data_IF_764155553730
#
_entry.id   IF_764155553730
#
_cell.length_a   1.000
_cell.length_b   1.000
_cell.length_c   1.000
_cell.angle_alpha   90.00
_cell.angle_beta   90.00
_cell.angle_gamma   90.00
#
_symmetry.space_group_name_H-M   'P 1'
#
loop_
_entity.id
_entity.type
_entity.pdbx_description
1 polymer ?
#
# COMPACT_ATOMS: atom_id res chain seq x y z
N UNK A 1 19.53 -47.63 14.48
CA UNK A 1 18.99 -46.03 15.40
C UNK A 1 19.91 -45.03 15.87
N UNK A 2 21.55 -44.76 16.36
CA UNK A 2 21.97 -43.71 16.19
C UNK A 2 22.77 -43.43 14.86
N UNK A 3 22.94 -44.10 14.34
CA UNK A 3 23.76 -43.83 12.93
C UNK A 3 23.13 -43.17 11.90
N UNK A 4 21.39 -43.37 11.79
CA UNK A 4 20.30 -42.70 11.32
C UNK A 4 20.40 -41.32 11.42
N UNK A 5 19.73 -41.17 13.12
CA UNK A 5 19.88 -39.52 13.39
C UNK A 5 21.72 -38.98 12.71
N UNK A 6 22.57 -39.58 13.08
CA UNK A 6 23.26 -38.59 12.66
C UNK A 6 23.84 -37.93 11.38
N UNK A 7 23.28 -39.21 10.42
CA UNK A 7 22.96 -38.95 8.56
C UNK A 7 22.05 -37.50 8.24
N UNK A 8 20.92 -37.65 9.43
CA UNK A 8 19.80 -36.37 9.37
C UNK A 8 20.52 -35.35 9.94
N UNK A 9 20.90 -35.08 11.01
CA UNK A 9 21.41 -34.16 11.07
C UNK A 9 22.88 -33.75 10.86
N UNK A 10 23.65 -34.54 9.72
CA UNK A 10 24.55 -33.96 8.79
C UNK A 10 23.95 -33.11 7.77
N UNK A 11 22.65 -34.09 7.14
CA UNK A 11 21.76 -33.27 5.78
C UNK A 11 21.62 -32.13 6.10
N UNK A 12 20.49 -31.76 7.66
CA UNK A 12 20.29 -30.40 7.82
C UNK A 12 21.06 -29.21 8.10
N UNK A 13 22.39 -29.50 8.46
CA UNK A 13 23.15 -28.64 8.90
C UNK A 13 23.94 -28.16 7.08
N UNK A 14 24.04 -29.10 6.34
CA UNK A 14 24.86 -28.93 5.27
C UNK A 14 23.33 -28.01 4.31
N UNK A 15 22.12 -28.26 4.58
CA UNK A 15 21.34 -27.50 4.17
C UNK A 15 20.97 -26.21 4.75
N UNK A 16 21.23 -25.99 5.99
CA UNK A 16 21.12 -24.85 6.31
C UNK A 16 22.23 -23.77 6.17
N UNK A 17 23.56 -24.78 5.97
CA UNK A 17 25.11 -23.88 5.30
C UNK A 17 24.70 -23.34 4.16
N UNK A 18 23.83 -24.35 3.11
CA UNK A 18 23.86 -23.46 1.71
C UNK A 18 22.82 -22.78 1.47
N UNK A 19 22.38 -22.72 2.42
CA UNK A 19 20.90 -21.40 3.09
C UNK A 19 21.54 -20.27 2.97
N UNK A 20 22.78 -20.25 4.16
CA UNK A 20 23.10 -19.16 4.63
C UNK A 20 24.01 -18.73 3.71
N UNK A 21 24.95 -19.64 2.91
CA UNK A 21 25.77 -19.06 1.74
C UNK A 21 25.26 -18.51 0.63
N UNK A 22 23.67 -18.67 0.73
CA UNK A 22 22.66 -18.41 -1.09
C UNK A 22 22.06 -16.82 -0.18
N UNK A 23 22.21 -16.86 0.66
CA UNK A 23 21.30 -15.64 2.09
C UNK A 23 22.57 -14.89 1.75
N UNK A 24 23.83 -15.20 1.64
CA UNK A 24 25.19 -13.94 1.87
C UNK A 24 25.46 -13.68 0.17
N UNK A 25 25.83 -14.35 -0.44
CA UNK A 25 25.63 -14.00 -2.18
C UNK A 25 24.43 -13.17 -2.40
N UNK A 26 23.34 -13.51 -2.31
CA UNK A 26 22.25 -12.13 -2.40
C UNK A 26 22.30 -11.38 -1.94
N UNK A 27 22.88 -10.54 -0.74
CA UNK A 27 23.36 -9.62 -0.06
C UNK A 27 24.40 -8.91 -0.88
N UNK A 28 24.88 -9.46 -1.15
CA UNK A 28 26.24 -9.12 -1.61
C UNK A 28 26.04 -8.77 -2.85
N UNK A 29 25.10 -9.52 -3.89
CA UNK A 29 24.37 -9.04 -4.98
C UNK A 29 23.73 -7.85 -4.98
N UNK A 30 22.65 -7.95 -4.21
CA UNK A 30 22.21 -6.75 -3.82
C UNK A 30 22.89 -5.53 -3.88
N UNK A 31 23.85 -5.52 -3.02
CA UNK A 31 24.61 -3.99 -2.53
C UNK A 31 25.24 -3.93 -3.66
N UNK A 32 25.55 -4.73 -4.65
CA UNK A 32 26.58 -4.35 -5.57
C UNK A 32 25.81 -3.69 -7.08
N UNK A 33 24.69 -4.67 -6.91
CA UNK A 33 23.42 -3.80 -7.95
C UNK A 33 22.77 -2.52 -7.57
N UNK A 34 23.05 -2.30 -6.38
CA UNK A 34 22.79 -1.14 -5.89
C UNK A 34 23.85 0.04 -6.36
N UNK A 35 25.05 -0.65 -5.97
CA UNK A 35 26.53 -0.07 -6.49
C UNK A 35 26.16 0.77 -7.67
N UNK A 36 25.94 -0.74 -8.71
CA UNK A 36 26.31 -0.55 -9.65
C UNK A 36 25.40 0.61 -11.00
N UNK A 37 23.75 0.63 -9.99
CA UNK A 37 23.01 1.74 -10.40
C UNK A 37 23.21 3.05 -9.49
N UNK A 38 23.62 3.08 -8.60
CA UNK A 38 24.28 4.51 -7.73
C UNK A 38 25.25 5.24 -9.10
N UNK A 39 26.19 3.80 -9.25
CA UNK A 39 26.96 4.56 -10.56
C UNK A 39 26.63 5.26 -11.93
N UNK A 40 25.88 4.31 -13.02
CA UNK A 40 25.07 4.95 -13.50
C UNK A 40 24.39 5.92 -13.13
N UNK A 41 23.86 6.36 -12.30
CA UNK A 41 23.18 7.58 -11.92
C UNK A 41 23.94 8.53 -11.42
N UNK A 42 25.54 8.33 -11.05
CA UNK A 42 26.51 9.43 -11.25
C UNK A 42 26.88 9.26 -12.67
N UNK A 43 27.05 8.99 -13.88
CA UNK A 43 27.34 9.18 -15.03
C UNK A 43 26.48 9.88 -15.46
N UNK A 44 25.19 9.88 -15.25
CA UNK A 44 24.20 11.11 -15.57
C UNK A 44 24.63 12.40 -14.76
N UNK A 45 25.77 13.61 -15.36
CA UNK A 45 26.61 14.41 -14.51
C UNK A 45 25.22 15.70 -14.79
N UNK A 46 24.82 15.78 -13.10
CA UNK A 46 24.40 17.16 -12.56
C UNK A 46 22.97 16.63 -11.68
N UNK A 47 22.88 15.21 -11.74
CA UNK A 47 21.48 14.86 -10.58
C UNK A 47 22.06 14.54 -9.16
N UNK A 48 21.82 15.09 -8.19
CA UNK A 48 22.76 14.72 -7.00
C UNK A 48 21.61 13.78 -6.32
N UNK A 49 21.51 12.45 -5.05
CA UNK A 49 20.22 12.06 -5.05
C UNK A 49 19.72 13.36 -3.49
N UNK A 50 18.71 13.69 -3.04
CA UNK A 50 18.51 14.47 -2.30
C UNK A 50 17.84 13.22 -1.12
N UNK A 51 17.68 13.90 0.05
CA UNK A 51 16.97 13.37 0.89
C UNK A 51 15.60 12.87 1.00
N UNK A 52 14.63 13.43 -0.02
CA UNK A 52 13.35 13.26 -0.66
C UNK A 52 13.28 12.08 -1.41
N UNK A 53 14.61 11.85 -2.28
CA UNK A 53 14.56 10.78 -3.30
C UNK A 53 15.13 9.87 -2.30
N UNK A 54 15.87 9.65 -1.19
CA UNK A 54 16.61 8.55 -0.44
C UNK A 54 15.31 7.77 0.49
N UNK A 55 14.83 9.00 0.79
CA UNK A 55 13.44 8.52 1.98
C UNK A 55 12.42 7.75 0.61
N UNK A 56 12.01 8.33 -0.30
CA UNK A 56 11.00 7.47 -1.52
C UNK A 56 11.76 6.20 -1.43
N UNK A 57 13.01 6.32 -2.01
CA UNK A 57 13.85 4.79 -2.61
C UNK A 57 13.63 4.09 -1.44
N UNK A 58 13.78 4.27 0.14
CA UNK A 58 14.69 3.57 1.49
C UNK A 58 13.34 3.41 2.21
N UNK A 59 12.06 4.10 1.65
CA UNK A 59 10.83 3.72 2.55
C UNK A 59 10.25 2.29 2.60
N UNK A 60 10.02 1.92 3.35
CA UNK A 60 9.40 0.65 3.47
C UNK A 60 8.09 0.13 4.38
N UNK A 61 7.52 -0.95 4.32
CA UNK A 61 6.48 -1.09 4.93
C UNK A 61 6.43 -1.06 6.66
N UNK A 62 5.89 -0.54 7.59
CA UNK A 62 6.21 -0.40 9.43
C UNK A 62 4.95 -1.39 10.10
N UNK A 63 5.40 -2.53 10.60
CA UNK A 63 3.88 -3.41 11.43
C UNK A 63 4.41 -3.76 12.53
N UNK A 64 5.49 -3.08 13.26
CA UNK A 64 6.02 -3.15 14.76
C UNK A 64 6.55 -1.84 14.87
N UNK A 65 6.21 -1.30 16.09
CA UNK A 65 5.96 0.24 16.37
C UNK A 65 6.88 0.20 17.99
N UNK A 66 7.48 1.21 17.84
CA UNK A 66 7.75 1.54 19.61
C UNK A 66 6.76 2.22 20.58
N UNK A 67 7.03 2.19 21.84
CA UNK A 67 6.34 2.77 22.81
C UNK A 67 6.08 4.13 22.41
N UNK A 68 6.80 4.46 21.86
CA UNK A 68 6.92 6.60 21.65
C UNK A 68 5.77 6.68 20.95
N UNK A 69 4.88 7.72 21.64
CA UNK A 69 4.01 8.20 20.63
C UNK A 69 4.46 9.40 19.75
N UNK A 70 3.11 9.60 18.51
CA UNK A 70 3.55 10.32 17.82
C UNK A 70 2.93 12.02 18.72
N UNK A 71 3.64 13.15 18.45
CA UNK A 71 3.39 13.95 18.90
C UNK A 71 2.25 14.65 18.15
N UNK A 72 1.72 15.98 18.99
CA UNK A 72 0.67 16.60 18.48
C UNK A 72 1.38 17.52 16.67
N UNK A 73 2.56 18.08 17.07
CA UNK A 73 2.89 19.02 15.79
C UNK A 73 3.69 17.80 15.22
N UNK A 74 3.95 16.61 15.10
CA UNK A 74 4.29 15.80 14.28
C UNK A 74 3.46 15.44 13.41
N UNK A 75 2.07 15.12 13.98
CA UNK A 75 0.46 15.01 13.46
C UNK A 75 0.10 15.98 12.29
N UNK A 76 0.30 17.22 13.52
CA UNK A 76 -0.30 18.01 12.22
C UNK A 76 0.45 18.43 11.23
N UNK A 77 1.86 18.52 11.65
CA UNK A 77 2.68 18.22 10.19
C UNK A 77 2.44 16.88 8.91
N UNK A 78 1.87 16.08 9.55
CA UNK A 78 1.67 14.77 8.43
C UNK A 78 0.27 15.37 7.88
N UNK A 79 -0.77 15.49 8.34
CA UNK A 79 -1.89 15.94 8.06
C UNK A 79 -1.85 17.31 7.07
N UNK A 80 -1.08 18.09 7.60
CA UNK A 80 -1.20 19.43 6.57
C UNK A 80 -0.08 18.87 5.24
N UNK A 81 0.47 18.29 5.34
CA UNK A 81 1.30 17.55 3.74
C UNK A 81 0.36 17.10 2.86
N UNK A 82 -0.86 16.13 3.65
CA UNK A 82 -1.70 15.54 3.02
C UNK A 82 -2.77 16.31 2.41
N UNK A 83 -3.07 17.33 3.00
CA UNK A 83 -3.66 18.96 2.24
C UNK A 83 -2.93 19.18 1.44
N UNK A 84 -1.96 19.44 1.53
CA UNK A 84 -1.22 20.03 0.15
C UNK A 84 -1.34 19.06 -1.13
N UNK A 85 -1.70 17.89 -0.91
CA UNK A 85 -1.31 17.11 -2.17
C UNK A 85 -2.28 17.61 -3.23
N UNK A 86 -2.00 17.46 -4.62
CA UNK A 86 -3.09 17.90 -5.89
C UNK A 86 -3.95 16.99 -5.84
N UNK A 87 -4.97 17.60 -6.56
CA UNK A 87 -6.12 17.16 -6.78
C UNK A 87 -7.27 17.49 -8.11
N UNK A 88 -7.53 16.98 -8.40
CA UNK A 88 -8.61 17.03 -10.25
C UNK A 88 -9.31 18.62 -9.83
N UNK A 89 -9.16 19.33 -10.32
CA UNK A 89 -9.59 20.44 -10.64
C UNK A 89 -9.27 21.03 -9.24
N UNK A 90 -8.84 20.99 -8.15
CA UNK A 90 -8.58 21.74 -6.80
C UNK A 90 -9.50 21.34 -6.11
N UNK A 91 -10.79 20.26 -6.02
CA UNK A 91 -11.69 19.57 -5.70
C UNK A 91 -11.65 19.53 -4.61
N UNK A 92 -10.49 18.69 -3.58
CA UNK A 92 -10.31 18.20 -2.99
C UNK A 92 -11.43 16.68 -2.49
N UNK A 93 -11.51 15.62 -3.75
CA UNK A 93 -12.52 14.75 -3.40
C UNK A 93 -12.18 13.92 -2.52
N UNK A 94 -11.79 14.27 -1.82
CA UNK A 94 -11.16 13.23 0.11
C UNK A 94 -11.62 13.91 0.88
N UNK A 95 -11.92 13.06 2.05
CA UNK A 95 -12.15 13.36 3.58
C UNK A 95 -11.21 12.23 4.58
N UNK A 96 -10.36 12.83 5.16
CA UNK A 96 -9.61 11.80 6.02
C UNK A 96 -10.38 12.23 7.76
N UNK A 97 -10.41 10.73 8.09
CA UNK A 97 -11.03 10.26 9.44
C UNK A 97 -9.54 9.80 9.80
N UNK A 98 -9.68 10.53 11.05
CA UNK A 98 -8.52 10.59 12.18
C UNK A 98 -8.85 9.53 13.21
N UNK A 99 -8.61 8.20 13.35
CA UNK A 99 -8.88 7.27 13.97
C UNK A 99 -8.22 7.36 15.51
N UNK A 100 -8.77 8.01 16.44
CA UNK A 100 -8.07 8.10 17.68
C UNK A 100 -8.96 7.00 18.59
N UNK A 101 -10.21 6.68 18.72
CA UNK A 101 -10.87 5.63 19.48
C UNK A 101 -10.42 3.80 19.36
N UNK A 102 -9.16 3.80 20.76
CA UNK A 102 -9.17 2.84 21.09
C UNK A 102 -10.18 1.33 20.61
N UNK A 103 -11.36 1.51 20.58
CA UNK A 103 -12.58 0.64 20.65
C UNK A 103 -12.42 -0.12 18.92
N UNK A 104 -12.54 1.20 18.66
CA UNK A 104 -12.55 1.33 16.94
C UNK A 104 -11.26 0.90 16.30
N UNK A 105 -10.32 0.91 16.61
CA UNK A 105 -9.13 0.67 16.21
C UNK A 105 -9.15 -1.26 16.56
N UNK A 106 -9.68 -1.58 17.42
CA UNK A 106 -9.62 -3.02 17.83
C UNK A 106 -10.72 -3.62 16.99
N UNK A 107 -11.64 -3.11 17.06
CA UNK A 107 -12.90 -3.24 15.48
C UNK A 107 -12.47 -3.25 13.59
N UNK A 108 -11.25 -2.05 13.44
CA UNK A 108 -10.88 -2.83 12.55
C UNK A 108 -9.49 -3.35 12.32
N UNK A 109 -9.07 -3.79 13.71
CA UNK A 109 -8.27 -5.09 13.50
C UNK A 109 -9.54 -6.52 13.05
N UNK A 110 -10.58 -6.51 13.32
CA UNK A 110 -11.10 -7.94 13.26
C UNK A 110 -11.40 -7.89 11.63
N UNK A 111 -12.01 -6.45 11.13
CA UNK A 111 -12.38 -6.31 9.46
C UNK A 111 -11.41 -6.62 8.67
N UNK A 112 -10.15 -6.20 8.75
CA UNK A 112 -9.35 -6.13 8.26
C UNK A 112 -8.05 -7.24 8.45
N UNK A 113 -8.35 -7.89 8.01
CA UNK A 113 -7.55 -9.49 8.00
C UNK A 113 -7.13 -9.69 9.88
N UNK A 114 -7.38 -9.43 10.77
CA UNK A 114 -7.21 -9.76 12.39
C UNK A 114 -5.29 -9.40 12.45
N UNK A 115 -5.12 -8.00 11.67
CA UNK A 115 -4.06 -7.39 11.23
C UNK A 115 -3.73 -6.34 13.30
N UNK A 116 -2.90 -6.82 14.04
CA UNK A 116 -3.06 -6.73 15.29
C UNK A 116 -2.36 -5.14 15.69
N UNK A 117 -1.25 -5.01 14.55
CA UNK A 117 -0.48 -3.40 14.38
C UNK A 117 -1.04 -2.73 14.30
N UNK A 118 -2.91 -2.89 13.74
CA UNK A 118 -3.71 -1.52 13.67
C UNK A 118 -4.33 -0.88 14.77
N UNK A 119 -4.29 -1.71 15.93
CA UNK A 119 -4.25 -1.60 16.98
C UNK A 119 -3.27 -0.89 18.14
N UNK A 120 -1.76 -1.46 17.62
CA UNK A 120 -0.81 -0.79 18.57
C UNK A 120 -0.04 0.30 17.38
N UNK A 121 -1.07 0.72 16.82
CA UNK A 121 -0.50 2.20 15.81
C UNK A 121 -1.06 3.25 16.96
N UNK A 122 0.20 3.98 16.72
CA UNK A 122 0.05 5.41 17.48
C UNK A 122 -0.86 6.53 16.77
N UNK A 123 -0.94 5.98 15.17
CA UNK A 123 -2.01 7.08 14.44
C UNK A 123 -2.63 5.69 13.70
N UNK A 124 -3.57 6.35 13.50
CA UNK A 124 -4.39 5.63 12.22
C UNK A 124 -5.72 6.67 11.36
N UNK A 125 -5.33 6.77 10.17
CA UNK A 125 -5.81 7.68 9.14
C UNK A 125 -6.70 6.52 7.95
N UNK A 126 -7.70 7.08 7.51
CA UNK A 126 -8.20 6.74 6.85
C UNK A 126 -8.50 7.67 5.79
N UNK A 127 -7.98 7.34 4.21
CA UNK A 127 -8.31 7.97 3.48
C UNK A 127 -9.48 8.41 2.23
N UNK A 128 -10.67 8.59 2.65
CA UNK A 128 -12.10 7.91 1.86
C UNK A 128 -12.08 9.10 0.77
N UNK A 129 -12.28 8.44 -0.49
CA UNK A 129 -12.81 9.03 -1.79
C UNK A 129 -14.47 9.74 -1.48
N UNK A 130 -14.51 10.87 -1.56
CA UNK A 130 -15.43 11.59 -1.34
C UNK A 130 -16.03 12.45 -2.58
N UNK A 131 -16.82 11.87 -2.51
CA UNK A 131 -18.21 12.23 -4.01
C UNK A 131 -18.75 13.58 -3.38
N UNK A 132 -19.61 13.07 -2.31
CA UNK A 132 -20.96 13.42 -1.61
C UNK A 132 -20.81 15.12 -1.01
N UNK A 133 -19.19 15.64 -0.74
CA UNK A 133 -18.95 16.65 -0.07
C UNK A 133 -19.94 17.86 -1.86
N UNK A 134 -19.30 18.08 -2.43
CA UNK A 134 -19.27 18.56 -3.04
C UNK A 134 -20.80 18.56 -4.33
N UNK A 135 -21.53 17.40 -4.50
CA UNK A 135 -22.97 17.19 -4.61
C UNK A 135 -23.67 17.81 -3.92
N UNK A 136 -23.44 17.34 -2.26
CA UNK A 136 -24.45 18.39 -1.47
C UNK A 136 -24.35 19.72 -1.63
N UNK A 137 -22.78 19.97 -1.50
CA UNK A 137 -22.84 21.45 -1.37
C UNK A 137 -24.18 22.18 -3.14
N UNK A 138 -23.53 21.59 -4.12
CA UNK A 138 -24.40 22.10 -4.93
C UNK A 138 -25.87 22.35 -4.79
N UNK A 139 -26.34 21.08 -4.79
CA UNK A 139 -28.07 20.66 -3.94
C UNK A 139 -28.12 22.37 -2.56
N UNK A 140 -27.76 21.84 -1.95
CA UNK A 140 -27.53 23.36 -0.95
C UNK A 140 -28.22 24.88 -1.35
N UNK A 141 -26.89 24.85 -2.81
CA UNK A 141 -27.11 26.51 -3.31
C UNK A 141 -28.15 26.25 -3.94
N UNK A 142 -28.91 25.16 -4.30
CA UNK A 142 -30.15 25.10 -5.67
C UNK A 142 -29.93 25.03 -6.93
N UNK A 143 -28.52 24.25 -7.58
CA UNK A 143 -27.68 23.61 -8.56
C UNK A 143 -28.51 21.76 -8.63
N UNK A 144 -28.68 21.37 -9.37
CA UNK A 144 -29.20 20.67 -10.26
C UNK A 144 -27.96 19.38 -10.50
N UNK A 145 -27.24 19.21 -9.51
CA UNK A 145 -25.75 18.23 -10.32
C UNK A 145 -26.43 16.63 -10.44
N UNK A 146 -25.69 16.13 -11.48
CA UNK A 146 -25.92 14.82 -11.31
C UNK A 146 -25.50 14.48 -10.87
N UNK A 147 -26.03 12.75 -10.19
CA UNK A 147 -25.13 11.80 -9.32
C UNK A 147 -24.29 11.60 -9.84
N UNK A 148 -23.25 11.54 -8.60
CA UNK A 148 -21.63 10.72 -8.73
C UNK A 148 -22.15 9.99 -9.07
N UNK A 149 -20.76 9.48 -10.45
CA UNK A 149 -20.58 8.43 -11.08
C UNK A 149 -19.43 8.13 -11.10
N UNK A 150 -19.10 6.77 -11.76
CA UNK A 150 -17.41 5.80 -11.76
C UNK A 150 -16.54 6.81 -12.17
N UNK A 151 -17.01 7.77 -12.54
CA UNK A 151 -15.35 8.39 -13.19
C UNK A 151 -15.30 9.47 -12.21
N UNK A 152 -16.03 9.91 -11.22
CA UNK A 152 -16.32 10.98 -10.01
C UNK A 152 -15.52 10.10 -9.11
N UNK A 153 -15.40 9.01 -8.47
CA UNK A 153 -15.38 7.63 -7.87
C UNK A 153 -14.05 8.12 -8.01
N UNK A 154 -13.20 7.37 -9.57
CA UNK A 154 -12.00 7.06 -9.69
C UNK A 154 -11.09 8.72 -9.69
N UNK A 155 -11.65 9.55 -9.84
CA UNK A 155 -11.41 10.86 -9.56
C UNK A 155 -10.40 11.18 -8.22
N UNK A 156 -11.80 11.16 -6.90
CA UNK A 156 -11.88 10.87 -5.93
C UNK A 156 -10.97 9.81 -5.22
N UNK A 157 -10.57 8.49 -5.29
CA UNK A 157 -9.79 7.62 -5.13
C UNK A 157 -8.50 8.19 -5.57
N UNK A 158 -7.90 8.43 -7.13
CA UNK A 158 -6.80 8.85 -7.26
C UNK A 158 -6.27 10.25 -6.16
N UNK A 159 -7.42 11.05 -5.79
CA UNK A 159 -6.59 12.10 -5.06
C UNK A 159 -6.52 11.96 -3.53
N UNK A 160 -7.46 10.99 -2.87
CA UNK A 160 -7.37 10.32 -1.37
C UNK A 160 -6.32 9.78 -1.06
N UNK A 161 -5.46 8.51 -2.74
CA UNK A 161 -4.22 7.86 -2.64
C UNK A 161 -3.55 8.79 -2.45
N UNK A 162 -3.01 10.03 -3.59
CA UNK A 162 -2.24 10.83 -3.56
C UNK A 162 -2.44 11.76 -2.35
N UNK A 163 -2.82 12.29 -1.25
CA UNK A 163 -3.03 12.04 -0.08
C UNK A 163 -2.47 11.94 1.10
N UNK A 164 -2.96 10.21 0.73
CA UNK A 164 -2.29 9.24 1.96
C UNK A 164 -0.53 9.14 1.49
N UNK A 165 -0.57 9.25 0.11
CA UNK A 165 0.98 8.70 0.21
C UNK A 165 1.77 10.33 0.25
N UNK A 166 1.47 11.50 0.27
CA UNK A 166 2.03 12.85 0.89
C UNK A 166 1.93 12.53 2.28
N UNK A 167 0.99 12.53 3.05
CA UNK A 167 1.22 11.95 4.61
C UNK A 167 2.82 10.91 4.67
N UNK A 168 2.61 9.35 3.92
CA UNK A 168 3.60 8.86 4.34
C UNK A 168 4.72 9.36 4.25
N UNK A 169 5.18 10.52 2.45
CA UNK A 169 6.67 10.41 2.49
C UNK A 169 7.02 11.98 3.51
N UNK A 170 5.52 12.59 4.12
CA UNK A 170 5.72 13.34 5.45
C UNK A 170 6.55 12.41 6.74
N UNK A 171 5.79 11.76 6.95
CA UNK A 171 5.97 10.59 8.37
C UNK A 171 7.52 9.83 7.86
N UNK A 172 7.53 9.56 7.09
CA UNK A 172 9.20 9.28 6.38
C UNK A 172 10.31 10.02 6.68
N UNK A 173 10.37 11.63 6.33
CA UNK A 173 10.89 12.78 6.91
C UNK A 173 10.65 13.06 8.19
N UNK A 174 9.99 12.58 9.75
CA UNK A 174 10.02 12.70 10.43
C UNK A 174 10.45 11.26 11.63
N UNK A 175 11.14 10.43 10.46
CA UNK A 175 11.49 9.03 11.20
C UNK A 175 10.11 8.33 11.33
N UNK A 176 8.88 8.56 11.25
CA UNK A 176 7.71 7.97 11.66
C UNK A 176 7.32 6.96 10.32
N UNK A 177 7.43 5.34 10.42
CA UNK A 177 7.17 4.33 9.47
C UNK A 177 5.81 4.42 9.71
N UNK A 178 4.82 3.83 8.03
CA UNK A 178 4.16 3.67 7.73
C UNK A 178 3.44 2.01 7.05
N UNK A 179 2.32 1.73 7.12
CA UNK A 179 2.17 1.00 6.26
C UNK A 179 0.45 1.24 5.92
N UNK A 180 0.42 0.76 4.48
CA UNK A 180 -0.70 0.98 3.81
C UNK A 180 -1.27 -0.31 3.97
N UNK A 181 -3.12 -0.44 4.17
CA UNK A 181 -3.81 -1.29 4.75
C UNK A 181 -5.12 -1.13 3.76
N UNK A 182 -5.41 -2.54 2.77
CA UNK A 182 -6.16 -2.28 1.84
C UNK A 182 -7.55 -2.91 2.27
N UNK A 183 -7.20 -3.72 3.29
CA UNK A 183 -8.61 -4.51 3.80
C UNK A 183 -9.23 -3.81 4.27
N UNK A 184 -9.25 -2.55 4.87
CA UNK A 184 -10.45 -1.00 4.51
C UNK A 184 -11.67 -1.38 3.64
N UNK A 185 -11.08 -1.59 2.50
CA UNK A 185 -12.08 -1.65 1.62
C UNK A 185 -13.38 -3.23 1.23
N UNK A 186 -13.19 -4.15 2.29
CA UNK A 186 -13.48 -5.06 2.71
C UNK A 186 -14.78 -5.19 3.72
N UNK A 187 -15.23 -6.11 4.11
CA UNK A 187 -16.67 -6.10 4.59
C UNK A 187 -17.44 -4.59 4.83
N UNK A 188 -17.80 -4.41 3.58
CA UNK A 188 -18.58 -3.32 2.99
C UNK A 188 -19.59 -3.18 4.06
N UNK A 189 -20.79 -3.86 4.06
CA UNK A 189 -21.45 -3.97 5.76
C UNK A 189 -21.09 -2.57 7.03
N UNK A 190 -20.15 -4.18 7.78
CA UNK A 190 -19.34 -3.27 8.47
C UNK A 190 -18.55 -2.22 8.99
N UNK A 191 -17.85 -2.06 7.54
CA UNK A 191 -17.22 -0.73 7.34
C UNK A 191 -17.72 0.31 7.34
N UNK A 192 -18.92 0.28 6.59
CA UNK A 192 -20.22 1.93 6.50
C UNK A 192 -20.17 1.53 7.60
N UNK A 193 -20.88 0.71 8.49
CA UNK A 193 -21.19 0.81 9.83
C UNK A 193 -20.16 1.71 10.86
N UNK A 194 -19.50 0.98 10.93
CA UNK A 194 -17.86 1.39 11.72
C UNK A 194 -17.73 2.76 11.68
N UNK A 195 -17.16 3.18 10.38
CA UNK A 195 -16.91 4.58 9.72
C UNK A 195 -18.03 5.97 9.46
N UNK A 196 -19.90 5.33 9.72
CA UNK A 196 -20.26 5.88 9.12
C UNK A 196 -20.52 6.33 7.99
N UNK A 197 -19.96 5.87 7.09
CA UNK A 197 -19.92 5.89 5.65
C UNK A 197 -21.28 6.53 4.85
N UNK A 198 -21.62 7.48 4.82
CA UNK A 198 -22.53 7.86 3.41
C UNK A 198 -22.50 7.13 2.25
N UNK A 199 -23.24 7.56 1.52
CA UNK A 199 -23.59 7.50 -0.06
C UNK A 199 -22.52 8.28 -0.56
N UNK A 200 -21.99 8.12 -2.20
CA UNK A 200 -20.35 8.22 -2.70
C UNK A 200 -19.65 8.59 -1.59
N UNK A 201 -19.35 7.67 -0.68
CA UNK A 201 -18.01 8.15 -0.14
C UNK A 201 -17.51 6.60 -0.24
N UNK A 202 -16.37 6.15 -0.22
CA UNK A 202 -15.46 4.79 -0.26
C UNK A 202 -13.56 5.08 0.22
N UNK A 203 -13.72 4.16 1.33
CA UNK A 203 -12.71 4.09 1.96
C UNK A 203 -11.36 3.66 1.11
N UNK A 204 -10.77 4.73 0.37
CA UNK A 204 -9.98 4.47 -0.65
C UNK A 204 -8.30 3.51 0.03
N UNK A 205 -7.83 3.97 1.35
CA UNK A 205 -6.62 3.67 1.90
C UNK A 205 -7.18 3.78 3.37
N UNK A 206 -6.57 2.97 4.16
CA UNK A 206 -6.13 3.08 5.50
C UNK A 206 -4.24 3.18 5.46
N UNK A 207 -4.14 4.02 6.76
CA UNK A 207 -2.99 4.49 6.68
C UNK A 207 -2.17 4.14 8.69
N UNK A 208 -1.38 3.48 8.75
CA UNK A 208 -1.07 3.25 10.23
C UNK A 208 0.52 4.05 10.22
N UNK A 209 0.74 4.32 11.13
CA UNK A 209 2.38 5.08 11.28
C UNK A 209 2.36 4.77 12.81
N UNK A 210 3.67 4.92 13.31
CA UNK A 210 4.81 5.13 14.36
C UNK A 210 5.79 4.85 14.19
N UNK A 211 6.87 4.81 15.23
CA UNK A 211 8.23 4.78 15.09
C UNK A 211 8.45 3.62 15.02
N UNK A 212 9.31 2.95 14.13
CA UNK A 212 9.84 2.21 13.83
C UNK A 212 10.71 1.57 14.68
N UNK A 213 10.71 -0.01 15.30
CA UNK A 213 11.25 -0.48 16.18
C UNK A 213 12.67 -0.94 15.36
N UNK A 214 14.08 -1.35 16.09
CA UNK A 214 15.21 -1.12 15.27
C UNK A 214 15.20 -2.75 14.41
N UNK A 215 14.72 -3.87 15.13
CA UNK A 215 14.21 -4.80 14.09
C UNK A 215 13.59 -4.02 12.44
N UNK A 216 12.58 -3.67 12.48
CA UNK A 216 12.11 -2.81 11.72
C UNK A 216 12.70 -2.16 10.74
N UNK A 217 13.67 -1.27 11.57
CA UNK A 217 15.11 -0.24 10.60
C UNK A 217 15.74 -1.01 9.77
N UNK A 218 16.11 -2.30 10.38
CA UNK A 218 17.14 -3.00 9.67
C UNK A 218 16.71 -4.56 8.40
N UNK A 219 15.25 -4.02 8.55
CA UNK A 219 14.51 -5.29 7.99
C UNK A 219 14.80 -4.65 6.07
N UNK A 220 15.34 -6.11 5.36
CA UNK A 220 15.80 -5.44 4.05
C UNK A 220 14.39 -5.23 3.53
N UNK A 221 14.62 -3.88 2.68
CA UNK A 221 12.88 -3.48 1.87
C UNK A 221 13.03 -5.04 0.94
N UNK A 222 11.93 -5.26 0.54
CA UNK A 222 11.36 -6.41 -0.29
C UNK A 222 11.63 -5.75 -1.99
N UNK A 223 12.34 -6.51 -2.55
CA UNK A 223 12.79 -5.83 -3.91
C UNK A 223 11.66 -5.84 -4.83
N UNK A 224 11.68 -4.69 -5.88
CA UNK A 224 11.00 -4.30 -6.89
C UNK A 224 11.27 -5.33 -8.41
N UNK A 225 10.17 -5.12 -9.18
CA UNK A 225 10.45 -5.68 -10.77
C UNK A 225 11.44 -4.71 -11.17
N UNK A 226 12.60 -4.77 -12.34
CA UNK A 226 12.86 -4.21 -12.94
C UNK A 226 11.92 -2.86 -13.32
N UNK A 227 12.69 -2.01 -13.62
CA UNK A 227 12.10 -0.78 -13.56
C UNK A 227 11.66 -0.35 -14.76
N UNK A 228 12.55 -1.37 -16.08
CA UNK A 228 12.38 -1.75 -17.84
C UNK A 228 10.94 -2.74 -17.85
N UNK A 229 10.74 -2.81 -17.11
CA UNK A 229 9.91 -4.10 -17.04
C UNK A 229 7.92 -3.65 -16.72
N UNK A 230 8.18 -2.17 -16.06
CA UNK A 230 7.38 -1.74 -15.67
C UNK A 230 7.10 -0.16 -16.22
N UNK A 231 8.10 0.59 -16.95
CA UNK A 231 7.69 1.36 -17.73
C UNK A 231 8.22 1.38 -19.15
N UNK A 232 6.97 1.41 -19.69
CA UNK A 232 6.92 1.75 -21.20
C UNK A 232 6.51 2.58 -21.61
N UNK A 233 7.89 2.63 -22.92
CA UNK A 233 7.51 4.59 -23.85
C UNK A 233 6.42 4.45 -24.61
N UNK A 234 5.32 5.76 -24.46
CA UNK A 234 4.60 5.95 -25.59
C UNK A 234 3.77 4.69 -25.56
N UNK A 235 3.83 3.61 -25.15
CA UNK A 235 2.69 2.82 -25.62
C UNK A 235 2.23 2.16 -24.32
N UNK A 236 0.98 1.19 -24.05
CA UNK A 236 1.25 -0.16 -23.52
C UNK A 236 2.00 -1.42 -23.96
N UNK A 237 3.29 -2.13 -23.49
CA UNK A 237 3.63 -2.60 -24.05
C UNK A 237 3.25 -4.07 -24.54
N UNK A 238 3.82 -4.46 -25.45
CA UNK A 238 3.12 -6.08 -26.03
C UNK A 238 3.85 -7.26 -24.83
N UNK A 239 2.84 -8.00 -24.21
CA UNK A 239 2.96 -9.09 -23.04
C UNK A 239 3.10 -10.44 -23.12
N UNK A 240 4.41 -10.78 -24.32
CA UNK A 240 4.26 -12.33 -24.21
C UNK A 240 5.02 -12.86 -22.84
N UNK A 241 5.45 -14.32 -22.84
CA UNK A 241 5.59 -15.44 -21.78
C UNK A 241 7.49 -14.58 -21.57
N UNK A 242 8.04 -14.41 -22.18
CA UNK A 242 9.02 -13.81 -22.11
C UNK A 242 9.49 -12.38 -20.82
N UNK A 243 8.29 -11.74 -21.61
CA UNK A 243 8.17 -10.72 -20.70
C UNK A 243 7.57 -10.78 -19.08
N UNK A 244 6.59 -11.66 -18.69
CA UNK A 244 6.06 -11.78 -17.80
C UNK A 244 7.13 -13.28 -17.26
N UNK A 245 8.30 -13.66 -17.46
CA UNK A 245 9.43 -14.21 -16.67
C UNK A 245 10.15 -13.13 -16.69
N UNK A 246 10.53 -11.84 -17.27
CA UNK A 246 11.48 -11.13 -16.76
C UNK A 246 11.07 -9.98 -15.56
N UNK A 247 9.16 -9.72 -15.90
CA UNK A 247 8.90 -9.09 -14.87
C UNK A 247 8.81 -9.77 -13.34
N UNK A 248 8.68 -10.90 -13.47
CA UNK A 248 8.23 -11.65 -12.56
C UNK A 248 9.58 -12.57 -11.54
N UNK A 249 10.51 -12.49 -12.61
CA UNK A 249 11.42 -13.60 -12.77
C UNK A 249 12.32 -13.48 -11.07
N UNK A 250 12.71 -12.02 -10.86
CA UNK A 250 13.69 -12.12 -9.42
C UNK A 250 12.96 -12.52 -8.11
N UNK A 251 11.43 -12.73 -8.25
CA UNK A 251 10.66 -13.51 -6.97
C UNK A 251 10.55 -15.24 -6.98
N UNK A 252 11.16 -15.63 -8.06
CA UNK A 252 10.55 -17.53 -8.25
C UNK A 252 11.82 -17.77 -7.72
N UNK A 253 13.03 -17.51 -7.70
CA UNK A 253 14.31 -18.55 -7.17
C UNK A 253 14.58 -19.68 -8.16
N UNK A 254 14.33 -19.48 -9.85
CA UNK A 254 14.24 -20.28 -10.78
C UNK A 254 12.97 -21.44 -11.09
N UNK A 255 12.21 -21.49 -9.81
CA UNK A 255 10.97 -21.88 -10.48
C UNK A 255 9.44 -21.05 -10.66
N UNK A 256 9.67 -20.52 -12.02
CA UNK A 256 8.63 -19.67 -12.27
C UNK A 256 7.00 -20.41 -12.49
N UNK A 257 7.46 -20.84 -12.52
CA UNK A 257 5.77 -21.79 -13.31
C UNK A 257 5.15 -22.12 -11.58
N UNK A 258 5.93 -22.81 -11.21
CA UNK A 258 5.39 -23.32 -9.71
C UNK A 258 5.19 -22.30 -8.53
N UNK A 259 6.04 -21.48 -8.59
CA UNK A 259 5.99 -20.04 -7.66
C UNK A 259 4.54 -18.97 -8.49
N UNK A 260 4.37 -18.51 -9.53
CA UNK A 260 3.39 -18.62 -10.15
C UNK A 260 1.86 -18.99 -10.04
N UNK A 261 1.93 -20.38 -9.94
CA UNK A 261 0.84 -21.22 -9.19
C UNK A 261 0.50 -21.04 -7.71
N UNK A 262 1.12 -21.03 -6.95
CA UNK A 262 1.19 -21.22 -5.35
C UNK A 262 0.60 -19.52 -5.18
N UNK A 263 1.52 -18.42 -6.21
CA UNK A 263 1.17 -16.97 -5.71
C UNK A 263 -0.40 -16.53 -6.31
N UNK A 264 -0.86 -17.49 -7.48
CA UNK A 264 -2.55 -17.51 -8.04
C UNK A 264 -3.43 -17.88 -6.70
N UNK A 265 -3.32 -18.56 -6.51
CA UNK A 265 -3.75 -19.66 -5.73
C UNK A 265 -3.84 -18.46 -4.03
N UNK A 266 -2.85 -18.12 -3.59
CA UNK A 266 -2.91 -17.22 -2.02
C UNK A 266 -2.85 -15.65 -2.51
N UNK A 267 -3.39 -14.98 -3.71
CA UNK A 267 -3.26 -13.94 -4.16
C UNK A 267 -5.03 -14.05 -4.59
N UNK A 268 -5.02 -14.57 -5.69
CA UNK A 268 -6.26 -13.98 -6.70
C UNK A 268 -7.44 -14.66 -6.30
N UNK A 269 -7.09 -16.28 -6.06
CA UNK A 269 -8.14 -17.34 -5.74
C UNK A 269 -8.56 -17.00 -4.40
N UNK A 270 -7.96 -17.07 -3.80
CA UNK A 270 -8.30 -16.47 -1.75
C UNK A 270 -9.19 -16.02 -1.62
N UNK A 271 -9.90 -16.11 -0.73
CA UNK A 271 -11.50 -15.66 0.18
C UNK A 271 -10.93 -14.41 0.03
N UNK A 272 -10.02 -13.78 0.59
CA UNK A 272 -9.56 -12.90 0.65
C UNK A 272 -10.17 -11.56 -0.80
N UNK A 273 -9.50 -12.01 -1.54
CA UNK A 273 -9.68 -11.15 -2.92
C UNK A 273 -11.37 -11.47 -3.39
N UNK A 274 -11.39 -12.64 -3.43
CA UNK A 274 -13.34 -12.36 -3.60
C UNK A 274 -14.23 -11.93 -2.95
N UNK A 275 -13.78 -11.16 -1.40
CA UNK A 275 -14.51 -10.59 -0.42
C UNK A 275 -13.73 -9.33 -0.95
N UNK A 276 -12.90 -9.18 -0.77
CA UNK A 276 -12.60 -7.32 -1.63
C UNK A 276 -13.39 -7.43 -3.14
N UNK A 277 -13.74 -8.07 -3.95
CA UNK A 277 -14.45 -7.94 -5.07
C UNK A 277 -15.44 -7.56 -5.33
N UNK A 278 -16.33 -8.57 -3.76
CA UNK A 278 -17.77 -8.18 -3.20
C UNK A 278 -17.73 -6.83 -2.54
N UNK A 279 -17.24 -6.47 -1.89
CA UNK A 279 -17.42 -5.33 -1.05
C UNK A 279 -16.74 -3.90 -2.05
N UNK A 280 -15.97 -3.98 -2.84
CA UNK A 280 -15.74 -2.57 -3.87
C UNK A 280 -17.05 -2.75 -4.67
N UNK A 281 -17.58 -4.10 -5.34
CA UNK A 281 -18.76 -4.05 -6.05
C UNK A 281 -20.21 -3.60 -5.36
N UNK A 282 -19.78 -3.69 -4.02
CA UNK A 282 -21.16 -2.83 -3.17
C UNK A 282 -21.06 -1.48 -3.31
N UNK A 283 -20.24 -0.56 -2.62
CA UNK A 283 -19.95 0.71 -2.90
C UNK A 283 -20.05 0.98 -4.21
N UNK A 284 -19.76 0.52 -5.27
CA UNK A 284 -20.19 1.22 -6.53
C UNK A 284 -21.37 0.79 -7.20
N UNK A 285 -22.31 0.44 -6.57
CA UNK A 285 -23.80 0.29 -6.47
C UNK A 285 -24.10 1.71 -6.58
N UNK A 286 -23.84 2.54 -5.83
CA UNK A 286 -24.48 3.89 -5.66
C UNK A 286 -24.21 4.74 -6.91
N UNK A 287 -22.78 4.64 -7.54
CA UNK A 287 -22.32 5.14 -8.43
C UNK A 287 -22.42 4.61 -9.97
N UNK A 288 -22.75 3.69 -9.88
CA UNK A 288 -23.60 2.85 -11.14
C UNK A 288 -25.29 3.31 -11.70
N UNK A 289 -25.93 3.41 -10.51
CA UNK A 289 -27.41 4.43 -10.46
C UNK A 289 -27.27 5.16 -11.60
N UNK A 290 -27.31 5.30 -12.61
CA UNK A 290 -27.67 6.03 -13.89
C UNK A 290 -29.18 6.50 -13.38
N UNK A 291 -29.10 8.05 -13.00
CA UNK A 291 -30.82 8.64 -13.45
C UNK A 291 -31.72 8.18 -14.21
N UNK A 292 -32.69 8.13 -14.34
CA UNK A 292 -33.83 7.39 -15.45
C UNK A 292 -33.23 8.07 -16.62
N UNK A 293 -33.07 9.36 -16.17
CA UNK A 293 -33.05 10.12 -17.81
C UNK A 293 -31.96 10.52 -18.41
N UNK A 294 -31.29 9.64 -18.69
CA UNK A 294 -29.58 9.53 -18.86
C UNK A 294 -29.70 7.53 -19.93
N UNK A 295 -30.73 7.06 -19.80
CA UNK A 295 -30.70 5.34 -20.44
C UNK A 295 -31.47 5.67 -21.80
#
# INVERSE_FOLDING_TARGET
MIHDRCAVIKRENKELERRTEAETTFKIELVRQRGLFMEKMNETKNVTMNDTMEQLINRKSVRVFTEREIGVAEKQLILRAATEAPTAGNQQLYTIIDVTDQALKDELVKTCDNQPFIAAAKMVLIFCADCRKWYEAFKITGCEPRNPGVGDLMLAVSDANIAAQNAVVAAESLGIGSCYIGDVMENYERQRELLRLPEYVFPAAMLVFGYPTEQQKNRIKPERAPMEAIVSENRYPEMNETYYQELFGYKTNGDYKGWMKRFCERKYNSDFAREMTRSVGKYLTSFLAMSQEEA
#
